data_IF_430015556441
#
_entry.id   IF_430015556441
#
_cell.length_a   1.000
_cell.length_b   1.000
_cell.length_c   1.000
_cell.angle_alpha   90.00
_cell.angle_beta   90.00
_cell.angle_gamma   90.00
#
_symmetry.space_group_name_H-M   'P 1'
#
loop_
_entity.id
_entity.type
_entity.pdbx_description
1 polymer ?
#
# COMPACT_ATOMS: atom_id res chain seq x y z
N UNK A 1 13.79 10.62 -2.59
CA UNK A 1 12.83 11.75 -2.44
C UNK A 1 11.33 10.73 -2.15
N UNK A 2 11.07 9.70 -3.15
CA UNK A 2 9.80 8.97 -3.36
C UNK A 2 10.27 7.61 -2.38
N UNK A 3 10.59 7.26 -2.29
CA UNK A 3 11.37 6.56 -0.79
C UNK A 3 10.97 7.43 0.46
N UNK A 4 11.02 8.23 0.49
CA UNK A 4 10.62 9.49 2.03
C UNK A 4 9.15 9.61 1.64
N UNK A 5 8.91 10.49 0.44
CA UNK A 5 7.52 10.55 0.56
C UNK A 5 6.21 10.09 0.35
N UNK A 6 6.50 8.72 0.03
CA UNK A 6 5.72 7.75 -0.65
C UNK A 6 5.82 6.11 0.33
N UNK A 7 7.05 6.10 0.54
CA UNK A 7 7.41 4.78 0.48
C UNK A 7 7.22 4.09 -0.87
N UNK A 8 6.40 2.34 -0.46
CA UNK A 8 6.19 1.71 -1.82
C UNK A 8 4.93 1.97 -1.82
N UNK A 9 4.06 1.92 -3.53
CA UNK A 9 3.32 2.17 -3.92
C UNK A 9 2.71 0.78 -4.82
N UNK A 10 1.89 0.17 -3.68
CA UNK A 10 1.51 -1.51 -4.41
C UNK A 10 0.32 -1.04 -5.59
N UNK A 11 -0.31 -1.99 -6.33
CA UNK A 11 -1.09 -2.33 -6.95
C UNK A 11 -1.92 -3.43 -6.58
N UNK A 12 -3.30 -2.64 -6.45
CA UNK A 12 -4.46 -3.67 -6.13
C UNK A 12 -5.28 -4.13 -7.41
N UNK A 13 -4.94 -5.61 -7.07
CA UNK A 13 -5.75 -6.00 -8.63
C UNK A 13 -7.07 -5.01 -8.96
N UNK A 14 -7.43 -5.34 -10.06
CA UNK A 14 -9.02 -5.17 -10.93
C UNK A 14 -10.08 -5.63 -10.13
N UNK A 15 -11.30 -4.44 -9.95
CA UNK A 15 -12.13 -4.60 -9.86
C UNK A 15 -13.34 -3.75 -10.47
N UNK A 16 -14.47 -4.59 -10.62
CA UNK A 16 -15.72 -3.98 -11.53
C UNK A 16 -15.99 -2.57 -10.59
N UNK A 17 -16.11 -1.78 -11.59
CA UNK A 17 -16.82 -0.56 -10.88
C UNK A 17 -18.04 -0.75 -10.47
N UNK A 18 -18.63 -0.16 -9.37
CA UNK A 18 -19.93 0.00 -8.69
C UNK A 18 -20.45 -1.45 -7.95
N UNK A 19 -19.07 -2.36 -7.64
CA UNK A 19 -19.18 -3.57 -6.72
C UNK A 19 -18.25 -3.40 -5.82
N UNK A 20 -18.23 -3.95 -4.63
CA UNK A 20 -17.38 -4.17 -3.72
C UNK A 20 -15.59 -4.81 -3.54
N UNK A 21 -15.89 -5.41 -5.59
CA UNK A 21 -14.68 -5.55 -5.70
C UNK A 21 -13.31 -4.45 -5.37
N UNK A 22 -13.78 -3.75 -5.65
CA UNK A 22 -12.36 -2.55 -5.44
C UNK A 22 -12.32 -1.80 -4.36
N UNK A 23 -13.08 -1.83 -3.06
CA UNK A 23 -12.80 -1.44 -1.86
C UNK A 23 -12.14 -2.73 -1.19
N UNK A 24 -12.56 -3.82 -1.60
CA UNK A 24 -12.42 -5.19 -0.57
C UNK A 24 -10.88 -5.48 -1.31
N UNK A 25 -10.39 -5.06 -2.32
CA UNK A 25 -8.98 -4.96 -2.98
C UNK A 25 -7.98 -3.98 -2.49
N UNK A 26 -8.56 -2.58 -2.60
CA UNK A 26 -7.90 -1.72 -1.36
C UNK A 26 -7.60 -1.56 -0.22
N UNK A 27 -8.69 -2.66 0.80
CA UNK A 27 -8.86 -2.51 2.03
C UNK A 27 -7.59 -3.39 2.57
N UNK A 28 -6.80 -3.98 1.26
CA UNK A 28 -5.61 -5.10 1.89
C UNK A 28 -4.42 -4.36 2.34
N UNK A 29 -4.57 -2.75 1.62
CA UNK A 29 -3.46 -2.31 0.94
C UNK A 29 -3.34 -0.58 2.47
N UNK A 30 -4.89 -0.30 2.58
CA UNK A 30 -5.14 1.14 3.14
C UNK A 30 -4.44 1.11 4.66
N UNK A 31 -4.10 0.24 5.07
CA UNK A 31 -3.60 0.02 6.41
C UNK A 31 -2.35 0.35 6.51
N UNK A 32 -1.23 0.03 5.30
CA UNK A 32 -0.17 -0.05 5.13
C UNK A 32 0.72 0.49 4.03
N UNK A 33 -0.10 1.55 3.40
CA UNK A 33 0.83 2.03 2.30
C UNK A 33 -0.29 3.79 2.21
N UNK A 34 0.49 4.62 1.99
CA UNK A 34 -0.29 5.65 1.84
C UNK A 34 -0.47 6.29 0.81
N UNK A 35 -0.25 5.49 -0.53
CA UNK A 35 -0.77 5.16 -1.92
C UNK A 35 -1.05 3.85 -2.50
N UNK A 36 -1.77 3.90 -3.26
CA UNK A 36 -2.30 2.67 -4.08
C UNK A 36 -2.42 2.59 -5.49
N UNK A 37 -2.02 2.09 -6.74
CA UNK A 37 -2.61 2.04 -7.94
C UNK A 37 -3.52 0.95 -7.75
N UNK A 38 -4.89 1.52 -8.77
CA UNK A 38 -6.44 0.79 -8.74
C UNK A 38 -5.80 -0.20 -10.40
N UNK A 39 -5.51 -1.38 -10.53
CA UNK A 39 -5.08 -1.72 -11.99
C UNK A 39 -6.40 -1.30 -12.83
N UNK A 40 -6.08 -0.78 -14.22
CA UNK A 40 -7.01 -0.32 -14.92
C UNK A 40 -8.03 0.69 -14.72
N UNK A 41 -7.70 1.62 -13.34
CA UNK A 41 -8.39 2.45 -12.91
C UNK A 41 -7.96 4.10 -12.48
N UNK A 42 -6.71 3.81 -12.28
CA UNK A 42 -5.68 4.68 -11.90
C UNK A 42 -5.07 4.73 -10.73
N UNK A 43 -4.59 6.16 -9.69
CA UNK A 43 -4.10 6.29 -8.44
C UNK A 43 -5.32 6.18 -7.30
N UNK A 44 -4.83 5.66 -6.30
CA UNK A 44 -5.89 6.01 -4.88
C UNK A 44 -4.26 6.81 -3.71
N UNK A 45 -4.74 8.09 -3.52
CA UNK A 45 -4.18 8.21 -2.36
C UNK A 45 -4.84 9.09 -1.07
N UNK A 46 -4.71 9.16 -0.21
CA UNK A 46 -5.52 9.16 0.80
C UNK A 46 -4.54 10.07 2.40
N UNK A 47 -4.55 10.89 3.28
CA UNK A 47 -3.95 11.54 4.43
C UNK A 47 -4.91 12.05 5.28
N UNK A 48 -4.36 12.78 6.33
CA UNK A 48 -5.26 13.60 7.17
C UNK A 48 -6.02 14.51 6.64
N UNK A 49 -5.78 15.14 5.30
CA UNK A 49 -6.59 16.45 5.34
C UNK A 49 -6.41 16.32 3.46
N UNK A 50 -7.46 16.83 2.90
CA UNK A 50 -7.55 16.66 1.06
C UNK A 50 -6.34 17.42 0.87
N UNK A 51 -5.36 17.91 1.44
CA UNK A 51 -4.46 18.92 0.66
C UNK A 51 -3.08 18.09 0.79
N UNK A 52 -3.03 17.25 1.80
CA UNK A 52 -1.82 16.26 2.29
C UNK A 52 -2.17 14.96 1.17
N UNK A 53 -3.46 14.68 1.08
CA UNK A 53 -3.82 13.37 -0.01
C UNK A 53 -3.69 13.92 -1.26
N UNK A 54 -3.90 15.26 -1.98
CA UNK A 54 -3.71 16.18 -2.94
C UNK A 54 -1.64 15.90 -3.42
N UNK A 55 -0.88 16.41 -2.29
CA UNK A 55 0.29 16.02 -2.52
C UNK A 55 1.34 15.14 -2.69
N UNK A 56 0.69 14.15 -2.32
CA UNK A 56 1.18 12.83 -2.45
C UNK A 56 0.36 11.94 -3.83
N UNK A 57 -0.55 12.77 -4.23
CA UNK A 57 -1.03 12.23 -5.88
C UNK A 57 -0.52 12.78 -6.55
N UNK A 58 0.23 14.15 -6.62
CA UNK A 58 1.14 14.67 -7.05
C UNK A 58 2.37 14.03 -7.43
N UNK A 59 3.12 13.67 -6.36
CA UNK A 59 4.41 12.96 -6.18
C UNK A 59 4.03 11.56 -6.93
N UNK A 60 2.96 10.55 -6.77
CA UNK A 60 2.48 9.22 -7.56
C UNK A 60 2.37 9.32 -8.71
N UNK A 61 2.10 10.63 -9.54
CA UNK A 61 2.21 11.02 -10.67
C UNK A 61 3.77 11.53 -11.24
N UNK A 62 4.44 12.42 -10.57
CA UNK A 62 5.80 12.61 -10.97
C UNK A 62 6.42 11.64 -10.93
N UNK A 63 6.66 10.67 -9.97
CA UNK A 63 7.47 9.83 -10.00
C UNK A 63 7.14 8.43 -11.10
N UNK A 64 5.70 8.54 -11.49
CA UNK A 64 5.18 7.70 -12.77
C UNK A 64 6.10 8.32 -13.86
N UNK A 65 6.00 9.63 -13.78
CA UNK A 65 6.91 10.10 -15.12
C UNK A 65 8.31 9.57 -15.21
N UNK A 66 9.12 10.30 -13.81
CA UNK A 66 10.25 9.96 -13.97
C UNK A 66 10.86 8.38 -13.75
N UNK A 67 9.94 7.48 -13.57
CA UNK A 67 10.03 5.65 -13.56
C UNK A 67 10.19 5.50 -15.16
N UNK A 68 9.06 6.32 -15.79
CA UNK A 68 9.09 5.88 -17.46
C UNK A 68 10.21 6.80 -18.17
N UNK A 69 10.66 7.96 -17.75
CA UNK A 69 11.86 8.72 -18.49
C UNK A 69 13.05 7.28 -18.31
N UNK A 70 13.44 7.12 -16.68
CA UNK A 70 14.57 6.40 -16.28
C UNK A 70 14.67 5.28 -17.50
N UNK A 71 12.92 4.49 -17.81
CA UNK A 71 13.41 3.13 -18.64
C UNK A 71 13.67 3.26 -19.84
N UNK A 72 13.28 4.57 -20.31
CA UNK A 72 13.69 5.29 -21.74
C UNK A 72 15.12 5.25 -21.97
N UNK A 73 16.13 5.54 -20.63
CA UNK A 73 17.93 5.96 -20.65
C UNK A 73 18.36 4.54 -19.93
N UNK A 74 17.52 3.35 -19.84
CA UNK A 74 18.09 2.10 -19.79
C UNK A 74 17.80 1.33 -18.16
N UNK A 75 16.78 2.53 -17.40
CA UNK A 75 16.14 2.31 -16.25
C UNK A 75 16.71 2.44 -15.11
N UNK A 76 16.41 2.59 -13.70
CA UNK A 76 16.74 2.79 -12.78
C UNK A 76 17.61 2.13 -12.11
N UNK A 77 18.65 2.53 -11.28
CA UNK A 77 19.37 1.22 -9.92
C UNK A 77 18.92 1.15 -9.40
N UNK A 78 18.27 0.28 -8.67
CA UNK A 78 17.80 -0.26 -7.29
C UNK A 78 18.74 0.37 -6.14
N UNK A 79 17.76 0.73 -5.16
CA UNK A 79 18.85 0.88 -4.13
C UNK A 79 18.76 -0.45 -3.22
N UNK A 80 20.06 -0.54 -2.38
CA UNK A 80 20.58 -1.86 -1.73
C UNK A 80 19.30 -1.52 -0.25
N UNK A 81 18.87 -2.82 0.25
CA UNK A 81 18.44 -2.89 1.74
C UNK A 81 18.52 -1.64 2.59
N UNK A 82 20.24 -1.78 2.85
CA UNK A 82 20.60 -0.53 3.75
C UNK A 82 20.20 0.70 3.54
N UNK A 83 20.53 1.27 1.92
CA UNK A 83 20.19 2.51 1.89
C UNK A 83 18.45 2.92 1.91
N UNK A 84 17.56 2.09 1.42
CA UNK A 84 16.54 2.10 2.00
C UNK A 84 16.25 2.11 3.50
N UNK A 85 16.26 1.61 4.31
CA UNK A 85 16.48 1.46 5.56
C UNK A 85 17.24 3.33 5.47
N UNK A 86 17.79 3.64 5.01
CA UNK A 86 18.87 4.99 5.80
C UNK A 86 17.75 6.27 5.17
N UNK A 87 17.07 5.88 4.33
CA UNK A 87 16.15 6.84 3.57
C UNK A 87 14.52 6.51 4.82
N UNK A 88 14.43 5.51 5.41
CA UNK A 88 13.58 5.34 5.84
C UNK A 88 13.89 6.11 7.45
N UNK A 89 14.72 5.70 8.16
CA UNK A 89 15.41 6.54 8.96
C UNK A 89 15.20 8.46 8.68
N UNK A 90 15.67 9.01 7.59
CA UNK A 90 15.29 10.27 6.89
C UNK A 90 13.92 10.76 7.17
N UNK A 91 13.04 9.57 7.12
CA UNK A 91 11.69 9.54 6.82
C UNK A 91 11.34 10.08 8.44
N UNK A 92 11.13 9.05 9.47
CA UNK A 92 11.24 9.23 11.20
C UNK A 92 11.58 10.62 11.65
N UNK A 93 12.79 10.47 10.67
CA UNK A 93 13.49 12.07 11.65
C UNK A 93 12.58 13.28 10.95
N UNK A 94 11.86 13.39 9.88
CA UNK A 94 10.85 14.25 9.07
C UNK A 94 9.16 14.22 9.99
N UNK A 95 9.42 12.94 11.08
CA UNK A 95 8.04 13.27 11.57
C UNK A 95 7.09 12.64 9.98
N UNK A 96 7.26 12.26 9.17
CA UNK A 96 6.67 11.93 8.20
C UNK A 96 5.95 10.25 8.64
N UNK A 97 4.65 10.34 8.80
CA UNK A 97 3.83 9.09 8.48
C UNK A 97 3.67 7.97 7.57
N UNK A 98 3.46 6.78 7.99
CA UNK A 98 3.94 5.85 6.80
C UNK A 98 4.45 4.45 6.98
N UNK A 99 3.97 3.55 6.85
CA UNK A 99 4.25 2.26 7.10
C UNK A 99 6.01 1.68 6.21
N UNK A 100 7.16 0.87 6.68
CA UNK A 100 8.20 0.45 6.15
C UNK A 100 7.48 -0.66 5.36
N UNK A 101 8.14 -1.17 4.27
CA UNK A 101 7.58 -1.66 3.80
C UNK A 101 8.33 -3.02 3.99
N UNK A 102 9.48 -3.10 4.45
CA UNK A 102 9.94 -4.17 5.05
C UNK A 102 9.65 -4.57 6.52
N UNK A 103 8.58 -3.92 7.19
CA UNK A 103 7.97 -4.53 8.19
C UNK A 103 6.36 -5.37 7.59
N UNK A 104 6.56 -4.98 6.61
CA UNK A 104 5.13 -6.10 6.22
C UNK A 104 5.68 -7.49 5.44
N UNK A 105 7.12 -7.77 4.66
CA UNK A 105 7.23 -8.90 4.57
C UNK A 105 8.37 -9.36 5.68
N UNK A 106 7.67 -10.65 6.47
CA UNK A 106 7.99 -11.19 7.13
C UNK A 106 9.48 -11.62 6.38
N UNK A 107 9.91 -12.67 5.26
CA UNK A 107 11.09 -12.91 4.78
C UNK A 107 12.07 -11.97 5.24
N UNK A 108 11.94 -10.43 5.63
CA UNK A 108 13.30 -9.83 5.05
C UNK A 108 13.70 -9.55 6.59
N UNK A 109 12.94 -9.76 7.55
CA UNK A 109 13.58 -10.42 9.35
C UNK A 109 14.41 -11.27 9.17
N UNK A 110 13.99 -12.33 8.49
CA UNK A 110 14.90 -13.92 8.29
C UNK A 110 16.08 -13.71 7.70
N UNK A 111 16.67 -12.39 7.19
CA UNK A 111 17.83 -12.53 6.57
C UNK A 111 17.99 -13.19 4.90
N UNK A 112 16.68 -13.28 4.30
CA UNK A 112 16.49 -13.80 2.88
C UNK A 112 16.41 -12.28 2.05
N UNK A 113 16.91 -12.54 0.69
CA UNK A 113 17.13 -11.79 -0.18
C UNK A 113 15.35 -10.85 -0.50
N UNK A 114 15.68 -9.47 -0.52
CA UNK A 114 14.60 -8.73 -0.38
C UNK A 114 13.56 -9.29 -1.22
N UNK A 115 12.54 -9.37 -1.04
CA UNK A 115 11.37 -9.51 -2.29
C UNK A 115 11.16 -8.53 -3.20
N UNK A 116 11.97 -8.74 -4.11
CA UNK A 116 11.89 -8.47 -5.70
C UNK A 116 10.41 -7.57 -5.98
N UNK A 117 9.72 -8.24 -5.64
CA UNK A 117 8.14 -7.96 -6.25
C UNK A 117 7.23 -7.25 -4.84
N UNK A 118 7.45 -5.90 -4.64
CA UNK A 118 6.45 -5.07 -4.24
C UNK A 118 5.50 -5.05 -5.53
N UNK A 119 5.39 -5.81 -6.50
CA UNK A 119 4.18 -5.48 -7.43
C UNK A 119 3.25 -7.52 -7.70
N UNK A 120 3.97 -8.41 -6.33
CA UNK A 120 3.05 -9.13 -6.29
C UNK A 120 2.93 -9.43 -5.24
N UNK A 121 1.87 -9.93 -4.51
CA UNK A 121 1.61 -9.92 -3.12
C UNK A 121 2.60 -11.11 -2.51
N UNK A 122 3.53 -10.41 -1.42
CA UNK A 122 4.25 -11.72 -0.73
C UNK A 122 2.89 -12.48 -0.18
N UNK A 123 2.45 -13.75 -1.04
CA UNK A 123 1.46 -14.77 -0.44
C UNK A 123 2.58 -15.79 0.63
N UNK A 124 2.22 -15.03 1.81
CA UNK A 124 2.38 -16.24 2.72
C UNK A 124 1.11 -17.13 2.77
N UNK A 125 1.35 -18.09 2.59
CA UNK A 125 0.30 -19.06 3.04
C UNK A 125 -0.28 -18.90 4.82
N UNK A 126 -0.05 -17.85 4.99
CA UNK A 126 -0.95 -18.09 6.40
C UNK A 126 -2.45 -17.73 6.26
N UNK A 127 -2.90 -18.82 6.97
CA UNK A 127 -4.26 -19.16 7.20
C UNK A 127 -5.23 -17.88 7.64
N UNK A 128 -5.77 -17.41 6.59
CA UNK A 128 -6.62 -16.53 6.49
C UNK A 128 -7.35 -16.24 7.81
N UNK A 129 -7.15 -15.93 8.60
CA UNK A 129 -7.85 -15.49 10.21
C UNK A 129 -9.16 -15.04 9.91
N UNK A 130 -10.09 -15.63 9.21
CA UNK A 130 -11.26 -15.85 8.80
C UNK A 130 -12.00 -15.62 9.83
N UNK A 131 -12.63 -13.94 9.37
CA UNK A 131 -13.16 -13.27 10.66
C UNK A 131 -14.86 -14.93 11.08
N UNK A 132 -14.35 -15.28 12.07
CA UNK A 132 -15.38 -16.16 11.80
C UNK A 132 -17.06 -16.04 11.60
N UNK A 133 -17.63 -17.08 11.31
CA UNK A 133 -18.76 -16.59 10.62
C UNK A 133 -19.61 -15.92 11.66
N UNK A 134 -19.65 -16.08 13.28
CA UNK A 134 -20.06 -16.12 14.43
C UNK A 134 -20.07 -14.14 14.71
N UNK A 135 -19.00 -14.02 14.02
CA UNK A 135 -18.19 -12.47 14.80
C UNK A 135 -19.17 -11.34 13.08
N UNK A 136 -19.35 -12.33 12.20
CA UNK A 136 -20.12 -11.51 10.96
C UNK A 136 -21.71 -11.62 11.39
N UNK A 137 -22.09 -12.65 12.21
CA UNK A 137 -23.56 -12.84 12.53
C UNK A 137 -23.40 -11.75 14.13
N UNK A 138 -22.54 -11.64 14.53
CA UNK A 138 -23.02 -10.40 15.80
C UNK A 138 -22.76 -9.20 15.01
N UNK A 139 -21.95 -8.54 14.14
CA UNK A 139 -21.72 -7.44 13.91
C UNK A 139 -23.10 -7.16 13.01
N UNK A 140 -23.59 -8.40 11.93
CA UNK A 140 -24.85 -7.56 11.34
C UNK A 140 -26.18 -7.92 12.37
N UNK A 141 -25.85 -8.82 13.46
CA UNK A 141 -27.18 -8.34 14.44
C UNK A 141 -27.44 -6.68 14.87
N UNK A 142 -25.77 -6.73 15.50
CA UNK A 142 -25.49 -4.96 16.24
C UNK A 142 -26.60 -3.96 15.01
N UNK A 143 -25.50 -4.22 14.20
CA UNK A 143 -26.55 -3.37 12.72
C UNK A 143 -27.41 -3.42 12.51
N UNK A 144 -28.26 -4.14 12.63
CA UNK A 144 -30.08 -4.28 12.12
C UNK A 144 -30.77 -3.96 13.46
N UNK A 145 -30.37 -4.23 14.46
CA UNK A 145 -30.81 -3.42 15.91
C UNK A 145 -30.95 -2.45 15.93
N UNK A 146 -29.61 -1.73 15.21
CA UNK A 146 -29.20 0.10 15.25
C UNK A 146 -30.21 0.54 14.46
N UNK A 147 -30.78 0.15 13.12
CA UNK A 147 -31.60 0.39 12.39
C UNK A 147 -32.79 0.30 12.41
N UNK A 148 -33.39 -0.24 13.55
CA UNK A 148 -35.04 -0.13 13.75
C UNK A 148 -35.49 -0.89 13.02
N UNK A 149 -34.90 -2.61 12.67
CA UNK A 149 -35.34 -3.66 12.23
C UNK A 149 -35.57 -4.71 12.86
#
# INVERSE_FOLDING_TARGET
>A
EAVIALGCVPIAKYGRPSTMEIPDAVSEYVQHFDAVLLENHGALTYSDSLLAAYLKMESVEFYAQLLYQSRMLGGPKEFTPQQVEDLYEIRRQFGMKGRHPANLCPNVKEGKPSCHTCGGGCHSDDKKSAVSADVVAEITKKVLEQLGK
#
